data_IF_750006273977
#
_entry.id   IF_750006273977
#
_cell.length_a   1.000
_cell.length_b   1.000
_cell.length_c   1.000
_cell.angle_alpha   90.00
_cell.angle_beta   90.00
_cell.angle_gamma   90.00
#
_symmetry.space_group_name_H-M   'P 1'
#
loop_
_entity.id
_entity.type
_entity.pdbx_description
1 polymer ?
#
# COMPACT_ATOMS: atom_id res chain seq x y z
N UNK A 1 11.00 16.54 22.03
CA UNK A 1 10.39 15.73 21.27
C UNK A 1 11.70 16.43 20.03
N UNK A 2 12.15 15.01 19.62
CA UNK A 2 13.27 15.28 18.62
C UNK A 2 12.34 15.54 17.40
N UNK A 3 12.55 17.10 16.65
CA UNK A 3 11.99 16.94 15.21
C UNK A 3 12.49 15.54 14.07
N UNK A 4 11.04 15.76 13.15
CA UNK A 4 11.40 14.19 12.61
C UNK A 4 12.44 14.58 11.52
N UNK A 5 13.00 13.40 10.93
CA UNK A 5 14.43 13.46 9.61
C UNK A 5 13.48 14.25 8.34
N UNK A 6 14.29 14.76 7.84
CA UNK A 6 13.49 14.85 6.04
C UNK A 6 13.30 13.59 5.78
N UNK A 7 13.32 12.56 5.46
CA UNK A 7 13.00 11.20 5.50
C UNK A 7 11.90 10.70 6.05
N UNK A 8 12.26 10.80 7.43
CA UNK A 8 10.85 10.14 8.26
C UNK A 8 9.37 11.44 7.58
N UNK A 9 9.61 12.29 7.19
CA UNK A 9 8.75 13.44 6.93
C UNK A 9 8.18 12.91 5.37
N UNK A 10 8.72 12.44 4.82
CA UNK A 10 8.59 12.16 3.55
C UNK A 10 7.63 10.60 3.59
N UNK A 11 8.21 9.86 4.45
CA UNK A 11 7.63 8.70 4.78
C UNK A 11 6.35 8.51 5.07
N UNK A 12 6.45 9.48 6.04
CA UNK A 12 4.79 10.23 6.52
C UNK A 12 4.21 10.39 5.48
N UNK A 13 4.28 11.05 4.77
CA UNK A 13 3.83 12.00 3.84
C UNK A 13 3.27 10.82 2.44
N UNK A 14 4.25 10.16 2.30
CA UNK A 14 3.52 8.88 0.94
C UNK A 14 2.67 7.92 1.90
N UNK A 15 2.70 7.66 3.22
CA UNK A 15 1.60 6.40 3.78
C UNK A 15 0.26 7.64 3.72
N UNK A 16 0.33 9.07 3.72
CA UNK A 16 -1.25 9.69 4.08
C UNK A 16 -1.47 9.80 2.70
N UNK A 17 -0.59 10.20 1.57
CA UNK A 17 -0.82 10.27 -0.42
C UNK A 17 -1.36 8.43 -0.53
N UNK A 18 -1.04 7.54 -0.04
CA UNK A 18 -1.26 6.44 -0.44
C UNK A 18 -2.70 5.80 0.09
N UNK A 19 -3.19 6.01 1.36
CA UNK A 19 -4.83 6.24 2.07
C UNK A 19 -5.55 6.67 1.22
N UNK A 20 -5.10 7.97 0.93
CA UNK A 20 -6.28 9.00 0.00
C UNK A 20 -6.88 8.53 -1.50
N UNK A 21 -5.58 8.28 -2.13
CA UNK A 21 -5.78 7.28 -3.21
C UNK A 21 -6.31 6.21 -3.12
N UNK A 22 -6.10 4.92 -1.76
CA UNK A 22 -7.05 3.91 -1.51
C UNK A 22 -8.28 4.31 -1.15
N UNK A 23 -8.58 5.17 -0.38
CA UNK A 23 -10.34 5.94 -0.34
C UNK A 23 -10.96 6.18 -1.44
N UNK A 24 -10.24 6.47 -2.21
CA UNK A 24 -10.91 7.52 -3.48
C UNK A 24 -10.91 5.65 -4.54
N UNK A 25 -9.67 4.66 -4.71
CA UNK A 25 -9.81 3.48 -5.53
C UNK A 25 -10.92 2.93 -5.07
N UNK A 26 -10.58 2.47 -3.62
CA UNK A 26 -11.20 0.82 -2.92
C UNK A 26 -12.75 1.20 -2.62
N UNK A 27 -12.47 2.23 -1.47
CA UNK A 27 -13.82 2.70 -1.18
C UNK A 27 -14.26 1.89 0.02
N UNK A 28 -14.12 0.64 0.12
CA UNK A 28 -14.70 -0.24 0.70
C UNK A 28 -14.22 -1.06 1.03
N UNK A 29 -14.04 -2.37 2.22
CA UNK A 29 -13.04 -3.41 2.89
C UNK A 29 -13.21 -4.53 1.35
N UNK A 30 -11.97 -4.67 1.19
CA UNK A 30 -12.25 -5.49 -0.33
C UNK A 30 -12.25 -6.68 -0.17
N UNK A 31 -12.19 -7.27 1.13
CA UNK A 31 -12.41 -7.98 1.21
C UNK A 31 -13.53 -8.69 2.09
N UNK A 32 -14.46 -7.40 2.57
CA UNK A 32 -15.78 -7.86 3.26
C UNK A 32 -17.20 -6.78 2.68
N UNK A 33 -16.27 -5.94 2.00
CA UNK A 33 -17.67 -4.60 1.69
C UNK A 33 -18.28 -3.46 2.91
N UNK A 34 -17.10 -3.82 4.43
CA UNK A 34 -17.71 -2.88 4.89
C UNK A 34 -16.93 -1.74 4.88
N UNK A 35 -17.83 -0.27 5.54
CA UNK A 35 -17.11 0.75 5.15
C UNK A 35 -16.68 1.41 6.47
N UNK A 36 -16.26 0.57 7.39
CA UNK A 36 -15.88 1.16 8.48
C UNK A 36 -14.60 1.04 8.97
N UNK A 37 -14.23 1.40 9.50
CA UNK A 37 -12.71 1.02 10.11
C UNK A 37 -11.60 0.64 9.00
N UNK A 38 -11.42 1.06 8.36
CA UNK A 38 -10.85 0.73 7.32
C UNK A 38 -9.20 1.45 7.22
N UNK A 39 -8.54 0.32 7.07
CA UNK A 39 -7.08 0.39 7.13
C UNK A 39 -6.37 0.09 6.05
N UNK A 40 -5.22 0.95 5.40
CA UNK A 40 -4.29 0.37 4.26
C UNK A 40 -3.54 -0.87 5.25
N UNK A 41 -3.99 -1.75 4.46
CA UNK A 41 -3.48 -3.14 4.00
C UNK A 41 -2.56 -3.80 3.43
N UNK A 42 -1.02 -4.26 3.55
CA UNK A 42 -0.03 -4.91 2.94
C UNK A 42 0.50 -6.11 2.75
N UNK A 43 0.61 -6.45 1.46
CA UNK A 43 0.51 -7.82 1.45
C UNK A 43 1.99 -8.13 1.51
N UNK A 44 3.23 -7.24 1.14
CA UNK A 44 4.26 -7.32 1.31
C UNK A 44 4.35 -6.66 2.54
N UNK A 45 5.23 -6.68 3.60
CA UNK A 45 4.93 -6.00 4.60
C UNK A 45 5.55 -4.82 4.83
N UNK A 46 5.02 -3.39 5.61
CA UNK A 46 5.03 -2.44 5.45
C UNK A 46 6.49 -1.64 5.70
N UNK A 47 7.57 -3.07 6.17
CA UNK A 47 9.16 -2.74 6.27
C UNK A 47 10.01 -2.89 4.87
N UNK A 48 9.19 -3.34 3.95
CA UNK A 48 9.85 -3.38 3.23
C UNK A 48 9.43 -2.04 2.13
N UNK A 49 10.66 -1.03 1.81
CA UNK A 49 10.04 0.04 1.29
C UNK A 49 10.03 -0.10 0.17
N UNK A 50 10.62 -1.42 -0.30
CA UNK A 50 10.76 -1.46 -1.72
C UNK A 50 8.78 -1.60 -2.21
N UNK A 51 8.57 -1.67 -1.33
CA UNK A 51 6.80 -2.23 -2.06
C UNK A 51 5.79 -1.47 -1.06
N UNK A 52 6.41 -1.16 0.13
CA UNK A 52 5.43 -0.32 0.93
C UNK A 52 4.64 0.79 0.35
N UNK A 53 4.91 1.59 -0.95
CA UNK A 53 3.95 2.35 -1.31
C UNK A 53 3.45 2.24 -2.98
N UNK A 54 3.81 0.57 -3.52
CA UNK A 54 3.34 0.29 -4.36
C UNK A 54 1.73 -0.02 -4.72
N UNK A 55 1.09 0.78 -5.20
CA UNK A 55 -0.49 0.44 -5.26
C UNK A 55 -1.23 -0.96 -5.67
N UNK A 56 -0.09 -1.68 -6.18
CA UNK A 56 -0.39 -2.95 -5.98
C UNK A 56 -0.27 -3.63 -4.80
N UNK A 57 0.46 -3.54 -3.77
CA UNK A 57 0.62 -4.62 -2.83
C UNK A 57 0.08 -3.70 -1.58
N UNK A 58 -1.14 -2.53 -1.63
CA UNK A 58 -1.91 -2.43 -0.79
C UNK A 58 -3.58 -2.69 -0.86
N UNK A 59 -4.20 -2.35 -0.51
CA UNK A 59 -5.78 -2.75 -0.42
C UNK A 59 -6.33 -2.28 0.93
N UNK A 60 -7.55 -1.63 0.91
CA UNK A 60 -7.99 -0.91 1.83
C UNK A 60 -8.93 -2.36 2.89
N UNK A 61 -8.62 -2.13 3.85
CA UNK A 61 -9.74 -3.30 4.97
C UNK A 61 -9.76 -2.90 5.97
N UNK A 62 -10.63 -3.54 6.73
CA UNK A 62 -10.66 -3.12 7.93
C UNK A 62 -9.48 -3.83 8.88
N UNK A 63 -9.62 -3.52 10.32
CA UNK A 63 -8.55 -3.76 11.18
C UNK A 63 -8.58 -4.87 11.22
N UNK A 64 -9.41 -5.48 11.47
CA UNK A 64 -9.78 -7.33 12.09
C UNK A 64 -9.21 -8.18 10.95
N UNK A 65 -9.36 -7.59 9.28
CA UNK A 65 -8.90 -8.38 8.09
C UNK A 65 -7.24 -7.97 8.49
N UNK A 66 -6.60 -6.63 8.43
CA UNK A 66 -5.33 -6.55 8.99
C UNK A 66 -4.66 -7.37 9.92
N UNK A 67 -4.68 -7.06 11.14
CA UNK A 67 -3.94 -7.80 12.12
C UNK A 67 -4.81 -9.46 12.81
N UNK A 68 -5.54 -10.01 12.16
CA UNK A 68 -5.87 -11.53 12.43
C UNK A 68 -6.09 -11.99 11.16
N UNK A 69 -6.85 -11.78 10.54
CA UNK A 69 -7.02 -12.71 9.23
C UNK A 69 -5.97 -12.95 7.97
N UNK A 70 -5.46 -11.87 7.68
CA UNK A 70 -3.65 -11.59 6.91
C UNK A 70 -2.72 -12.28 7.14
N UNK A 71 -2.51 -12.17 8.67
CA UNK A 71 -1.27 -13.36 9.22
C UNK A 71 -1.29 -14.59 9.04
N UNK A 72 -2.69 -15.19 9.52
CA UNK A 72 -3.27 -16.55 9.90
C UNK A 72 -3.61 -16.96 8.18
N UNK A 73 -3.62 -16.63 7.34
CA UNK A 73 -4.08 -16.89 6.52
C UNK A 73 -3.50 -16.40 4.92
N UNK A 74 -2.53 -16.75 4.69
CA UNK A 74 -1.16 -16.24 4.19
C UNK A 74 -1.47 -16.74 2.86
N UNK A 75 -1.87 -18.23 2.69
CA UNK A 75 -1.86 -18.43 1.38
C UNK A 75 -2.78 -17.64 0.96
N UNK A 76 -4.59 -17.68 0.96
CA UNK A 76 -5.64 -17.01 0.46
C UNK A 76 -5.37 -15.97 0.51
N UNK A 77 -4.78 -14.79 1.12
CA UNK A 77 -4.53 -13.59 1.12
C UNK A 77 -3.78 -13.77 -0.33
N UNK A 78 -2.92 -14.37 -0.31
CA UNK A 78 -1.64 -14.63 -1.95
C UNK A 78 -2.14 -14.76 -2.57
N UNK A 79 -3.74 -16.36 -2.60
CA UNK A 79 -4.69 -16.43 -3.67
C UNK A 79 -5.53 -14.66 -4.19
N UNK A 80 -6.15 -14.89 -2.75
CA UNK A 80 -6.76 -12.83 -3.14
C UNK A 80 -5.56 -11.94 -4.30
N UNK A 81 -4.44 -11.84 -3.93
CA UNK A 81 -3.95 -11.12 -4.73
C UNK A 81 -3.83 -11.15 -6.00
N UNK A 82 -3.55 -12.23 -6.11
CA UNK A 82 -3.10 -12.91 -7.66
C UNK A 82 -4.64 -12.70 -8.17
N UNK A 83 -5.26 -12.69 -8.06
CA UNK A 83 -6.80 -12.45 -8.40
C UNK A 83 -7.29 -11.06 -9.03
N UNK A 84 -6.54 -10.19 -7.99
CA UNK A 84 -6.50 -9.04 -8.19
C UNK A 84 -5.62 -8.57 -8.87
N UNK A 85 -4.74 -8.63 -8.78
CA UNK A 85 -3.13 -8.12 -9.81
C UNK A 85 -2.62 -8.93 -10.69
N UNK A 86 -2.49 -10.18 -10.52
CA UNK A 86 -1.93 -11.44 -11.35
C UNK A 86 -0.40 -11.99 -11.18
N UNK A 87 -0.22 -13.35 -11.12
CA UNK A 87 0.51 -13.69 -10.86
C UNK A 87 1.99 -13.13 -11.08
N UNK A 88 2.37 -12.36 -12.00
CA UNK A 88 3.23 -12.12 -12.31
C UNK A 88 3.51 -10.97 -11.59
N UNK A 89 2.66 -10.11 -11.38
CA UNK A 89 2.89 -9.08 -9.87
C UNK A 89 3.19 -9.56 -8.59
N UNK A 90 2.23 -10.27 -8.07
CA UNK A 90 2.62 -11.03 -6.63
C UNK A 90 4.16 -11.73 -7.03
N UNK A 91 4.20 -12.28 -7.73
CA UNK A 91 5.77 -12.83 -7.91
C UNK A 91 6.60 -11.54 -7.90
N UNK A 92 6.73 -10.39 -8.70
CA UNK A 92 7.20 -9.35 -9.06
C UNK A 92 7.83 -8.39 -7.30
N UNK A 93 6.44 -8.86 -6.56
CA UNK A 93 6.45 -8.00 -5.02
C UNK A 93 7.10 -8.97 -4.11
N UNK A 94 6.88 -10.64 -3.75
CA UNK A 94 7.53 -11.31 -3.39
C UNK A 94 9.08 -11.11 -3.65
N UNK A 95 9.37 -11.15 -4.65
CA UNK A 95 11.05 -10.77 -5.10
C UNK A 95 12.10 -10.09 -4.65
N UNK A 96 10.92 -8.67 -4.79
CA UNK A 96 11.23 -7.09 -4.01
C UNK A 96 11.50 -7.26 -2.28
N UNK A 97 10.82 -8.68 -2.10
CA UNK A 97 10.79 -8.85 -0.52
C UNK A 97 12.22 -9.83 -0.22
N UNK A 98 12.92 -10.75 -1.23
CA UNK A 98 13.56 -11.37 -0.81
C UNK A 98 14.92 -10.77 -1.16
N UNK A 99 15.01 -9.68 -2.03
CA UNK A 99 16.24 -9.07 -2.58
C UNK A 99 15.82 -7.75 -2.42
N UNK A 100 15.45 -7.23 -1.33
CA UNK A 100 15.64 -5.88 -1.22
C UNK A 100 17.01 -4.93 -1.45
N UNK A 101 16.57 -3.93 -2.29
CA UNK A 101 17.33 -2.81 -3.03
C UNK A 101 17.03 -1.73 -2.14
N UNK A 102 18.45 -0.54 -1.60
CA UNK A 102 18.83 0.69 -1.34
C UNK A 102 17.55 1.23 -1.57
N UNK A 103 16.46 1.98 -0.97
CA UNK A 103 16.13 3.32 -1.49
C UNK A 103 16.25 4.32 -0.66
N UNK A 104 16.78 5.37 -1.73
CA UNK A 104 17.14 6.52 -0.83
C UNK A 104 16.05 7.91 -1.05
N UNK A 105 16.33 8.76 0.18
CA UNK A 105 15.90 9.71 -0.04
C UNK A 105 14.70 10.53 -1.39
N UNK A 106 16.33 10.66 -2.23
CA UNK A 106 16.33 11.14 -3.94
C UNK A 106 15.36 10.34 -4.16
N UNK A 107 14.96 9.36 -4.01
CA UNK A 107 14.10 8.36 -4.97
C UNK A 107 12.66 8.18 -4.24
N UNK A 108 12.32 8.58 -2.67
CA UNK A 108 11.27 8.97 -2.40
C UNK A 108 10.48 9.98 -2.95
N UNK A 109 11.37 11.14 -2.88
CA UNK A 109 10.82 12.94 -3.70
C UNK A 109 10.27 12.56 -4.90
N UNK A 110 11.07 11.15 -5.85
CA UNK A 110 10.33 10.92 -7.23
C UNK A 110 8.65 9.97 -6.73
N UNK A 111 9.06 9.41 -5.96
CA UNK A 111 7.89 8.34 -5.78
C UNK A 111 6.95 9.40 -5.25
N UNK A 112 6.83 10.33 -4.82
CA UNK A 112 6.06 11.55 -3.69
C UNK A 112 5.62 12.07 -4.91
N UNK A 113 5.97 12.51 -5.82
CA UNK A 113 5.65 13.15 -7.10
C UNK A 113 4.53 12.39 -7.97
N UNK A 114 5.12 11.05 -8.19
CA UNK A 114 4.26 10.02 -9.06
C UNK A 114 2.91 10.14 -8.38
N UNK A 115 2.70 9.84 -7.10
CA UNK A 115 2.25 9.05 -6.46
C UNK A 115 0.88 10.56 -6.68
N UNK A 116 1.43 11.67 -6.10
CA UNK A 116 0.36 12.87 -6.41
C UNK A 116 -0.06 13.08 -7.56
N UNK A 117 0.26 12.55 -8.17
CA UNK A 117 -0.16 12.81 -9.57
C UNK A 117 -1.48 11.33 -9.62
N UNK A 118 -1.05 10.34 -9.47
CA UNK A 118 -2.46 9.23 -9.25
C UNK A 118 -3.20 9.67 -8.21
N UNK A 119 -2.70 10.39 -7.42
CA UNK A 119 -4.04 11.09 -6.26
C UNK A 119 -4.75 12.18 -7.35
N UNK A 120 -4.71 12.60 -8.09
CA UNK A 120 -5.30 13.92 -9.21
C UNK A 120 -5.88 12.98 -9.73
N UNK A 121 -5.24 11.76 -10.56
CA UNK A 121 -6.08 11.05 -11.11
C UNK A 121 -7.36 10.22 -10.66
N UNK A 122 -7.34 9.89 -9.39
CA UNK A 122 -8.32 9.38 -8.52
C UNK A 122 -9.89 10.19 -8.13
N UNK A 123 -8.98 11.67 -7.61
CA UNK A 123 -10.00 12.78 -7.82
C UNK A 123 -10.75 12.59 -9.10
N UNK A 124 -10.57 12.85 -10.05
CA UNK A 124 -11.01 13.33 -11.64
C UNK A 124 -12.27 12.71 -11.62
N UNK A 125 -11.97 10.81 -11.19
CA UNK A 125 -12.45 9.83 -11.41
C UNK A 125 -13.96 10.30 -10.85
N UNK A 126 -13.83 10.53 -9.38
CA UNK A 126 -15.07 10.17 -8.43
C UNK A 126 -15.90 11.29 -8.36
N UNK A 127 -15.40 12.30 -9.08
CA UNK A 127 -16.28 13.29 -9.57
C UNK A 127 -17.79 13.17 -9.90
#
# INVERSE_FOLDING_TARGET
MKPKSPRKKIIDQLDDIVRDILKLRDRVCQMTGVTKNLQVCHYITRGVIACRWDLDNVILATGGINYFWMPKYRTKYRDFMIKRIGLARVEQLEWKERKPAPIYTSDLKLLKADLLDKLEYYKKRTL
#
